data_IF_097761893988
#
_entry.id   IF_097761893988
#
_cell.length_a   1.000
_cell.length_b   1.000
_cell.length_c   1.000
_cell.angle_alpha   90.00
_cell.angle_beta   90.00
_cell.angle_gamma   90.00
#
_symmetry.space_group_name_H-M   'P 1'
#
loop_
_entity.id
_entity.type
_entity.pdbx_description
1 polymer ?
#
# COMPACT_ATOMS: atom_id res chain seq x y z
N UNK A 1 25.57 -40.73 21.93
CA UNK A 1 24.87 -40.10 20.82
C UNK A 1 24.80 -38.84 21.15
N UNK A 2 25.89 -38.16 19.51
CA UNK A 2 25.88 -36.46 19.78
C UNK A 2 24.64 -36.35 19.34
N UNK A 3 24.26 -34.85 19.36
CA UNK A 3 23.30 -34.24 18.90
C UNK A 3 22.92 -34.47 17.53
N UNK A 4 22.19 -34.21 16.36
CA UNK A 4 22.53 -34.13 15.28
C UNK A 4 22.97 -33.27 14.79
N UNK A 5 23.60 -32.97 13.74
CA UNK A 5 23.72 -31.59 13.70
C UNK A 5 22.82 -30.47 12.45
N UNK A 6 23.21 -29.02 13.05
CA UNK A 6 22.20 -28.49 12.77
C UNK A 6 21.42 -28.57 10.95
N UNK A 7 20.35 -28.77 10.65
CA UNK A 7 20.26 -29.11 9.03
C UNK A 7 20.96 -27.70 8.34
N UNK A 8 21.61 -28.24 7.49
CA UNK A 8 21.86 -27.04 6.52
C UNK A 8 20.73 -26.03 6.65
N UNK A 9 21.36 -25.11 6.35
CA UNK A 9 20.46 -23.81 6.13
C UNK A 9 20.39 -23.96 4.32
N UNK A 10 19.44 -24.40 4.16
CA UNK A 10 19.09 -24.72 2.65
C UNK A 10 19.14 -23.09 2.13
N UNK A 11 20.43 -22.31 1.42
CA UNK A 11 20.94 -21.17 1.07
C UNK A 11 19.97 -20.97 -0.27
N UNK A 12 18.69 -21.31 -0.38
CA UNK A 12 17.56 -20.63 -0.79
C UNK A 12 18.41 -19.23 -1.58
N UNK A 13 19.05 -18.90 -2.64
CA UNK A 13 19.68 -17.03 -2.67
C UNK A 13 18.26 -16.60 -2.91
N UNK A 14 18.13 -15.44 -2.63
CA UNK A 14 16.76 -14.62 -3.26
C UNK A 14 16.03 -15.17 -4.21
N UNK A 15 14.70 -16.12 -3.91
CA UNK A 15 13.59 -15.94 -5.05
C UNK A 15 13.50 -15.08 -6.20
N UNK A 16 13.43 -13.67 -5.60
CA UNK A 16 13.38 -12.19 -6.41
C UNK A 16 14.37 -11.15 -5.98
N UNK A 17 15.33 -11.06 -6.88
CA UNK A 17 15.87 -10.16 -7.23
C UNK A 17 15.99 -8.73 -6.92
N UNK A 18 16.38 -7.87 -6.41
CA UNK A 18 15.73 -6.62 -6.46
C UNK A 18 15.11 -5.26 -7.76
N UNK A 19 15.90 -6.07 -9.26
CA UNK A 19 15.84 -5.96 -10.20
C UNK A 19 14.79 -6.17 -10.90
N UNK A 20 14.27 -7.13 -10.60
CA UNK A 20 12.67 -8.12 -10.94
C UNK A 20 12.03 -6.87 -11.35
N UNK A 21 10.93 -6.56 -11.80
CA UNK A 21 9.91 -5.86 -11.97
C UNK A 21 8.51 -6.74 -12.48
N UNK A 22 7.15 -6.00 -11.64
CA UNK A 22 6.07 -7.03 -11.62
C UNK A 22 4.74 -5.92 -12.53
N UNK A 23 4.15 -6.93 -12.95
CA UNK A 23 3.42 -5.33 -13.49
C UNK A 23 2.21 -5.77 -12.62
N UNK A 24 1.65 -3.89 -12.58
CA UNK A 24 0.56 -3.75 -11.56
C UNK A 24 -0.37 -2.61 -13.12
N UNK A 25 -1.12 -3.19 -13.48
CA UNK A 25 -2.06 -2.53 -14.36
C UNK A 25 -0.73 -1.81 -15.57
N UNK A 26 -1.05 -0.31 -15.94
CA UNK A 26 0.04 -0.10 -17.08
C UNK A 26 1.87 -0.14 -16.14
N UNK A 27 1.66 0.01 -14.79
CA UNK A 27 2.80 0.08 -14.27
C UNK A 27 4.09 -0.70 -14.16
N UNK A 28 5.07 -0.45 -13.62
CA UNK A 28 6.37 -1.78 -13.92
C UNK A 28 6.93 -0.98 -12.56
N UNK A 29 6.72 -1.84 -11.11
CA UNK A 29 7.32 -1.74 -10.21
C UNK A 29 8.00 -3.39 -9.09
N UNK A 30 8.57 -3.06 -8.29
CA UNK A 30 9.40 -3.86 -7.68
C UNK A 30 8.63 -4.76 -6.88
N UNK A 31 8.39 -6.11 -6.93
CA UNK A 31 8.11 -7.10 -6.41
C UNK A 31 8.03 -6.71 -4.86
N UNK A 32 8.74 -6.46 -4.22
CA UNK A 32 8.44 -5.41 -2.71
C UNK A 32 8.12 -3.87 -2.69
N UNK A 33 7.70 -3.47 -2.05
CA UNK A 33 7.34 -1.89 -1.96
C UNK A 33 7.77 -1.68 -0.54
N UNK A 34 7.63 -0.48 -0.06
CA UNK A 34 7.95 0.57 0.72
C UNK A 34 6.80 1.17 1.18
N UNK A 35 6.28 0.61 2.25
CA UNK A 35 4.73 1.01 3.22
C UNK A 35 5.59 2.25 4.26
N UNK A 36 4.72 3.44 4.28
CA UNK A 36 4.79 4.17 5.00
C UNK A 36 4.05 4.70 6.43
N UNK A 37 3.22 3.72 6.34
CA UNK A 37 2.30 3.64 7.73
C UNK A 37 2.98 4.29 8.89
N UNK A 38 3.68 3.92 9.32
CA UNK A 38 5.16 3.97 10.57
C UNK A 38 4.99 5.85 10.67
N UNK A 39 5.53 6.43 9.22
CA UNK A 39 5.84 7.99 9.36
C UNK A 39 4.24 8.73 9.42
N UNK A 40 4.63 9.29 10.98
CA UNK A 40 3.49 10.00 10.94
C UNK A 40 3.28 9.70 12.41
N UNK A 41 3.17 8.51 12.58
CA UNK A 41 2.30 7.61 13.74
C UNK A 41 2.84 7.51 14.85
N UNK A 42 2.30 8.14 15.83
CA UNK A 42 3.00 8.74 17.32
C UNK A 42 2.69 7.35 18.16
N UNK A 43 1.07 7.31 18.04
CA UNK A 43 0.59 5.93 19.23
C UNK A 43 1.26 4.45 18.75
N UNK A 44 1.23 4.22 17.34
CA UNK A 44 1.60 2.60 17.38
C UNK A 44 3.22 2.72 16.91
N UNK A 45 3.96 3.53 16.52
CA UNK A 45 5.21 3.64 16.21
C UNK A 45 6.07 4.83 17.15
N UNK A 46 5.34 5.21 17.86
CA UNK A 46 5.93 6.41 18.77
C UNK A 46 6.94 7.96 17.71
N UNK A 47 6.35 8.23 16.38
CA UNK A 47 6.71 9.11 15.54
C UNK A 47 7.41 10.61 16.33
N UNK A 48 8.46 10.75 16.13
CA UNK A 48 9.08 12.29 16.05
C UNK A 48 9.61 12.63 15.27
N UNK A 49 9.11 14.38 14.85
CA UNK A 49 9.90 15.02 13.75
C UNK A 49 11.43 14.96 13.74
N UNK A 50 11.90 14.69 14.89
CA UNK A 50 13.11 13.83 15.03
C UNK A 50 14.04 12.86 14.21
N UNK A 51 12.84 12.16 13.74
CA UNK A 51 13.32 10.86 13.34
C UNK A 51 13.09 10.80 11.49
N UNK A 52 12.89 11.97 11.29
CA UNK A 52 12.66 12.95 9.38
C UNK A 52 14.27 12.84 8.91
N UNK A 53 15.00 12.41 9.37
CA UNK A 53 16.44 12.33 8.86
C UNK A 53 17.01 10.78 8.79
N UNK A 54 16.36 9.82 9.69
CA UNK A 54 16.12 8.23 9.48
C UNK A 54 15.42 7.59 8.75
N UNK A 55 14.68 8.31 8.33
CA UNK A 55 13.06 8.02 7.29
C UNK A 55 13.56 8.37 6.03
N UNK A 56 14.03 10.09 6.35
CA UNK A 56 14.90 9.89 4.44
C UNK A 56 15.94 9.18 4.16
N UNK A 57 16.74 8.86 4.97
CA UNK A 57 18.13 7.94 4.94
C UNK A 57 17.39 6.73 4.27
N UNK A 58 16.05 5.93 4.85
CA UNK A 58 15.46 4.83 4.75
C UNK A 58 15.35 4.71 3.93
N UNK A 59 14.14 5.88 3.07
CA UNK A 59 13.95 6.25 1.56
C UNK A 59 14.83 6.02 0.56
N UNK A 60 16.21 6.83 1.02
CA UNK A 60 17.14 6.81 -0.07
C UNK A 60 17.91 5.52 -0.16
N UNK A 61 17.87 4.89 0.86
CA UNK A 61 18.28 2.99 1.01
C UNK A 61 17.55 2.46 -0.09
N UNK A 62 16.04 2.27 0.18
CA UNK A 62 14.77 1.96 -0.85
C UNK A 62 15.60 2.08 -2.12
N UNK A 63 15.61 3.36 -2.77
CA UNK A 63 15.43 3.84 -3.66
C UNK A 63 16.98 3.29 -4.27
N UNK A 64 17.98 3.06 -3.61
CA UNK A 64 19.31 2.74 -4.13
C UNK A 64 19.67 1.40 -4.22
N UNK A 65 18.27 0.63 -3.66
CA UNK A 65 18.39 -0.94 -3.98
C UNK A 65 16.88 -1.06 -4.81
N UNK A 66 16.49 -0.55 -5.87
CA UNK A 66 15.78 -0.49 -6.79
C UNK A 66 14.43 -0.60 -6.42
N UNK A 67 13.61 -0.80 -5.12
CA UNK A 67 12.33 -0.14 -4.85
C UNK A 67 12.10 0.71 -5.57
N UNK A 68 10.56 0.77 -6.32
CA UNK A 68 9.89 1.67 -6.68
C UNK A 68 8.27 2.18 -6.61
N UNK A 69 7.92 1.04 -5.39
CA UNK A 69 6.71 1.06 -5.02
C UNK A 69 7.11 2.28 -3.82
N UNK A 70 6.40 2.59 -3.47
CA UNK A 70 5.86 3.41 -2.37
C UNK A 70 4.30 3.54 -2.09
N UNK A 71 4.25 3.10 -1.18
CA UNK A 71 2.46 2.53 -0.51
C UNK A 71 2.38 3.68 1.08
N UNK A 72 1.10 4.97 0.81
CA UNK A 72 1.01 5.28 1.59
C UNK A 72 -0.57 5.46 2.11
N UNK A 73 -1.04 6.39 2.85
CA UNK A 73 -2.82 6.93 2.55
C UNK A 73 -2.97 8.07 2.82
N UNK A 74 -4.19 8.80 2.39
CA UNK A 74 -4.21 10.11 2.76
C UNK A 74 -4.81 10.52 4.68
N UNK A 75 -4.98 9.16 5.25
CA UNK A 75 -5.50 8.79 7.11
C UNK A 75 -4.16 8.47 6.86
N UNK A 76 -3.03 8.11 6.91
CA UNK A 76 -1.40 7.86 8.12
C UNK A 76 -0.95 9.32 8.30
N UNK A 77 -0.83 8.78 9.70
CA UNK A 77 -0.59 9.56 10.23
C UNK A 77 -1.63 9.92 11.43
N UNK A 78 -1.54 10.73 13.08
CA UNK A 78 -2.36 10.27 14.29
C UNK A 78 -2.77 11.86 14.71
N UNK A 79 -3.76 12.39 14.64
CA UNK A 79 -4.38 13.67 15.12
C UNK A 79 -3.75 14.88 14.29
N UNK A 80 -3.07 15.80 15.01
CA UNK A 80 -2.50 16.69 14.14
C UNK A 80 -1.51 16.42 12.80
N UNK A 81 -1.30 15.67 12.73
CA UNK A 81 -0.05 14.51 11.84
C UNK A 81 -0.46 14.21 10.89
N UNK A 82 -1.95 14.06 10.88
CA UNK A 82 -2.54 13.75 9.53
C UNK A 82 -2.76 13.86 8.35
N UNK A 83 -2.06 13.11 7.48
CA UNK A 83 -1.27 12.71 6.33
C UNK A 83 0.00 13.37 6.52
N UNK A 84 0.57 13.24 7.82
CA UNK A 84 2.35 13.27 7.56
C UNK A 84 2.91 12.77 6.93
N UNK A 85 2.55 10.95 6.79
CA UNK A 85 2.98 10.59 5.56
C UNK A 85 3.33 10.61 4.03
N UNK A 86 2.28 10.98 3.56
CA UNK A 86 2.23 11.77 2.39
C UNK A 86 2.97 13.55 2.29
N UNK A 87 3.11 14.18 3.16
CA UNK A 87 4.66 15.12 3.52
C UNK A 87 5.46 14.59 3.40
N UNK A 88 5.93 13.78 4.54
CA UNK A 88 7.23 13.34 4.49
C UNK A 88 7.81 12.12 3.09
N UNK A 89 7.07 11.67 2.32
CA UNK A 89 7.41 11.36 1.22
C UNK A 89 7.61 12.17 0.19
N UNK A 90 6.68 13.32 -0.33
CA UNK A 90 6.91 14.43 -1.08
C UNK A 90 8.14 14.78 -0.60
N UNK A 91 7.87 15.19 0.58
CA UNK A 91 9.69 16.01 0.88
C UNK A 91 10.85 15.49 0.72
N UNK A 92 10.75 14.13 0.66
CA UNK A 92 11.65 13.18 0.49
C UNK A 92 12.37 12.84 -0.56
N UNK A 93 10.82 12.36 -2.12
CA UNK A 93 11.25 12.85 -3.04
C UNK A 93 11.99 13.97 -3.53
N UNK A 94 11.58 14.67 -3.41
CA UNK A 94 12.22 16.09 -3.70
C UNK A 94 13.27 16.38 -3.37
N UNK A 95 13.78 16.61 -2.05
CA UNK A 95 15.54 15.95 -1.25
C UNK A 95 15.96 15.19 -2.09
N UNK A 96 15.70 13.71 -2.67
CA UNK A 96 16.47 12.97 -2.92
C UNK A 96 17.42 13.67 -3.82
N UNK A 97 18.73 13.08 -3.56
CA UNK A 97 19.99 13.84 -4.50
C UNK A 97 20.10 12.10 -5.16
N UNK A 98 19.39 11.10 -4.90
CA UNK A 98 19.88 10.04 -5.80
C UNK A 98 18.84 10.01 -7.31
N UNK A 99 18.92 8.91 -8.22
CA UNK A 99 18.61 8.75 -9.37
C UNK A 99 16.87 8.70 -9.44
N UNK A 100 16.36 9.72 -9.48
CA UNK A 100 15.15 10.08 -9.93
C UNK A 100 15.19 11.06 -11.00
N UNK A 101 14.90 9.95 -12.62
CA UNK A 101 15.21 10.91 -13.81
C UNK A 101 13.34 10.67 -13.93
N UNK A 102 12.88 9.78 -13.28
CA UNK A 102 11.40 9.66 -14.36
C UNK A 102 10.31 9.44 -13.62
N UNK A 103 9.11 9.86 -13.52
CA UNK A 103 8.12 9.47 -12.79
C UNK A 103 7.97 7.69 -12.52
N UNK A 104 8.30 6.87 -13.18
CA UNK A 104 8.62 5.30 -13.04
C UNK A 104 9.84 5.53 -11.85
N UNK A 105 10.92 6.14 -11.53
CA UNK A 105 11.58 5.33 -10.73
C UNK A 105 11.10 5.95 -9.26
N UNK A 106 9.84 6.50 -8.87
CA UNK A 106 8.71 6.87 -7.51
C UNK A 106 7.51 6.01 -8.12
N UNK A 107 7.32 5.23 -8.05
CA UNK A 107 5.26 4.96 -8.21
C UNK A 107 4.61 4.79 -6.86
N UNK A 108 3.57 5.75 -6.66
CA UNK A 108 3.38 6.05 -5.42
C UNK A 108 1.88 5.53 -5.45
N UNK A 109 1.63 4.96 -4.71
CA UNK A 109 -0.29 4.03 -4.30
C UNK A 109 -0.08 5.04 -3.12
N UNK A 110 -1.50 5.59 -3.12
CA UNK A 110 -2.20 5.75 -1.90
C UNK A 110 -3.64 5.76 -1.76
N UNK A 111 -4.14 5.37 -0.60
CA UNK A 111 -5.25 5.26 0.05
C UNK A 111 -6.00 6.14 0.15
N UNK A 112 -7.41 6.16 -0.05
CA UNK A 112 -8.13 7.38 0.21
C UNK A 112 -9.63 6.56 1.66
N UNK A 113 -9.23 6.87 2.56
CA UNK A 113 -10.29 6.56 4.06
C UNK A 113 -11.57 6.57 2.98
N UNK A 114 -12.63 5.77 3.78
CA UNK A 114 -13.86 5.56 3.38
C UNK A 114 -14.61 6.53 4.49
N UNK A 115 -14.45 7.93 4.83
CA UNK A 115 -14.90 8.34 5.89
C UNK A 115 -16.35 8.78 5.53
N UNK A 116 -17.34 8.93 7.15
CA UNK A 116 -18.50 9.39 6.51
C UNK A 116 -18.74 10.47 5.73
N UNK A 117 -18.30 11.79 6.13
CA UNK A 117 -18.30 12.64 4.99
C UNK A 117 -18.23 12.77 3.30
N UNK A 118 -17.31 11.59 2.99
CA UNK A 118 -17.37 10.72 1.74
C UNK A 118 -18.13 10.34 0.89
N UNK A 119 -19.52 10.80 0.46
CA UNK A 119 -21.05 10.74 0.21
C UNK A 119 -20.93 10.60 -1.40
N UNK A 120 -20.17 11.71 -1.64
CA UNK A 120 -20.01 11.59 -3.85
C UNK A 120 -18.58 11.26 -4.17
N UNK A 121 -18.48 11.01 -5.32
CA UNK A 121 -17.68 10.93 -6.44
C UNK A 121 -16.40 11.85 -6.26
N UNK A 122 -17.13 13.54 -6.33
CA UNK A 122 -16.67 14.61 -6.44
C UNK A 122 -15.90 15.12 -4.98
N UNK A 123 -16.20 14.25 -3.90
CA UNK A 123 -15.33 14.30 -2.43
C UNK A 123 -14.36 13.21 -2.21
N UNK A 124 -14.58 12.30 -3.17
CA UNK A 124 -13.48 11.06 -3.14
C UNK A 124 -12.15 11.62 -4.38
N UNK A 125 -12.77 12.16 -5.22
CA UNK A 125 -11.87 13.09 -6.28
C UNK A 125 -10.98 14.22 -5.36
N UNK A 126 -11.92 14.98 -4.42
CA UNK A 126 -11.21 16.02 -4.07
C UNK A 126 -10.12 15.17 -2.57
N UNK A 127 -10.29 14.37 -2.46
CA UNK A 127 -9.70 13.50 -1.34
C UNK A 127 -7.93 13.02 -1.93
N UNK A 128 -8.05 12.99 -3.21
CA UNK A 128 -6.84 13.03 -4.14
C UNK A 128 -6.29 14.40 -4.63
N UNK A 129 -7.21 14.76 -5.14
CA UNK A 129 -6.37 15.96 -5.14
C UNK A 129 -5.91 16.55 -3.79
N UNK A 130 -6.01 16.11 -2.90
CA UNK A 130 -5.33 17.15 -1.51
C UNK A 130 -3.90 16.13 -0.82
N UNK A 131 -4.11 14.97 -1.74
CA UNK A 131 -3.35 14.06 -1.63
C UNK A 131 -2.33 13.94 -2.23
N UNK A 132 -2.49 14.84 -3.33
CA UNK A 132 -1.46 15.45 -4.67
C UNK A 132 -0.83 16.68 -4.31
N UNK A 133 -1.56 17.41 -3.38
CA UNK A 133 -0.91 18.56 -2.46
C UNK A 133 -0.31 18.36 -1.20
N UNK A 134 -0.77 17.32 -0.89
CA UNK A 134 0.92 16.98 0.10
C UNK A 134 1.79 16.44 -0.23
N UNK A 135 1.72 15.04 -1.38
CA UNK A 135 2.98 14.95 -2.04
C UNK A 135 3.79 15.65 -2.42
N UNK A 136 3.26 16.68 -3.05
CA UNK A 136 3.42 17.68 -4.27
C UNK A 136 3.80 17.23 -5.70
N UNK A 137 2.99 16.13 -6.20
CA UNK A 137 2.90 15.83 -7.35
C UNK A 137 1.68 16.15 -8.06
N UNK A 138 2.02 15.84 -9.58
CA UNK A 138 0.89 16.10 -10.39
C UNK A 138 0.01 14.87 -10.59
N UNK A 139 0.43 13.45 -10.34
CA UNK A 139 -0.10 12.10 -11.06
C UNK A 139 0.31 11.52 -10.05
N UNK A 140 -0.51 10.19 -9.35
CA UNK A 140 -0.28 9.41 -8.35
C UNK A 140 -0.08 8.07 -9.33
N UNK A 141 0.93 7.07 -8.93
CA UNK A 141 0.60 5.93 -9.71
C UNK A 141 -0.46 4.88 -9.83
N UNK A 142 -0.93 4.83 -8.37
CA UNK A 142 -1.91 4.11 -7.75
C UNK A 142 -3.15 4.71 -6.56
N UNK A 143 -3.97 5.42 -7.18
CA UNK A 143 -5.19 5.75 -6.58
C UNK A 143 -6.27 4.43 -5.95
N UNK A 144 -6.62 4.32 -4.52
CA UNK A 144 -6.94 3.26 -3.93
C UNK A 144 -8.58 3.34 -3.16
N UNK A 145 -9.42 2.96 -2.98
CA UNK A 145 -10.19 3.01 -1.83
C UNK A 145 -9.96 2.22 -0.36
N UNK A 146 -9.68 2.89 0.31
CA UNK A 146 -9.06 2.19 1.53
C UNK A 146 -9.69 0.84 2.37
N UNK A 147 -11.35 0.68 2.05
CA UNK A 147 -12.45 0.08 2.62
C UNK A 147 -13.29 0.09 2.58
N UNK A 148 -13.99 -1.23 1.97
CA UNK A 148 -15.54 -1.40 1.28
C UNK A 148 -16.22 -0.80 2.34
N UNK A 149 -17.17 0.04 2.16
CA UNK A 149 -18.55 0.13 2.69
C UNK A 149 -19.38 -0.71 2.29
N UNK A 150 -19.50 -1.42 1.69
CA UNK A 150 -21.10 -2.63 1.39
C UNK A 150 -21.52 -2.99 2.29
N UNK A 151 -20.91 -3.26 3.67
CA UNK A 151 -21.97 -4.00 4.80
C UNK A 151 -22.27 -2.74 5.14
N UNK A 152 -22.08 -1.90 5.29
CA UNK A 152 -22.35 -0.67 6.21
C UNK A 152 -23.01 1.02 5.94
N UNK A 153 -22.37 0.78 4.43
CA UNK A 153 -23.16 2.65 3.67
C UNK A 153 -23.35 1.96 2.10
N UNK A 154 -23.83 1.30 1.60
CA UNK A 154 -23.66 0.69 0.13
C UNK A 154 -23.68 1.54 -1.14
N UNK A 155 -24.74 2.61 -0.85
CA UNK A 155 -25.23 3.79 -1.25
C UNK A 155 -23.57 4.97 -1.37
N UNK A 156 -22.94 4.75 -0.08
CA UNK A 156 -21.33 5.40 -0.38
C UNK A 156 -20.44 4.84 -1.50
N UNK A 157 -20.64 3.01 -1.22
CA UNK A 157 -19.62 2.38 -1.84
C UNK A 157 -19.30 2.60 -3.35
N UNK A 158 -20.75 2.76 -3.72
CA UNK A 158 -21.22 3.32 -5.16
C UNK A 158 -20.45 4.46 -5.30
N UNK A 159 -20.94 5.62 -4.95
CA UNK A 159 -20.07 6.89 -4.82
C UNK A 159 -18.49 7.22 -5.08
N UNK A 160 -18.07 6.55 -3.83
CA UNK A 160 -16.89 5.78 -3.87
C UNK A 160 -16.34 5.56 -5.23
N UNK A 161 -16.29 3.87 -5.47
CA UNK A 161 -16.52 3.20 -6.96
C UNK A 161 -16.86 4.62 -8.48
N UNK A 162 -17.44 5.27 -8.47
CA UNK A 162 -18.07 6.67 -9.09
C UNK A 162 -16.68 7.57 -9.08
N UNK A 163 -15.65 8.08 -7.75
CA UNK A 163 -15.02 8.42 -7.56
C UNK A 163 -13.79 7.64 -8.24
N UNK A 164 -13.45 6.72 -8.02
CA UNK A 164 -12.13 6.01 -8.91
C UNK A 164 -11.95 6.00 -10.14
N UNK A 165 -13.60 5.84 -10.88
CA UNK A 165 -13.35 6.22 -11.86
C UNK A 165 -13.58 7.86 -12.72
N UNK A 166 -13.42 8.41 -11.81
CA UNK A 166 -13.21 9.81 -11.83
C UNK A 166 -12.20 10.43 -11.89
N UNK A 167 -11.07 10.08 -11.33
CA UNK A 167 -10.17 10.11 -10.91
C UNK A 167 -9.28 9.43 -11.83
N UNK A 168 -9.38 8.49 -12.57
CA UNK A 168 -8.71 7.90 -13.85
C UNK A 168 -8.97 8.50 -14.72
N UNK A 169 -10.36 8.65 -15.28
CA UNK A 169 -10.46 9.55 -16.76
C UNK A 169 -10.09 10.92 -16.55
N UNK A 170 -9.96 11.81 -14.98
CA UNK A 170 -9.07 13.07 -14.84
C UNK A 170 -7.91 12.89 -15.01
N UNK A 171 -7.31 12.06 -15.35
CA UNK A 171 -5.72 11.48 -15.39
C UNK A 171 -4.84 11.92 -14.19
N UNK A 172 -5.73 11.77 -12.82
CA UNK A 172 -5.07 12.07 -11.29
C UNK A 172 -4.48 10.97 -10.81
N UNK A 173 -4.70 9.80 -11.67
CA UNK A 173 -4.14 8.41 -11.26
C UNK A 173 -3.75 8.02 -12.61
N UNK A 174 -2.66 6.80 -12.45
CA UNK A 174 -1.90 6.09 -13.64
C UNK A 174 -2.71 4.58 -13.53
N UNK A 175 -3.26 4.17 -12.02
CA UNK A 175 -4.20 3.12 -12.18
C UNK A 175 -5.06 3.13 -10.73
N UNK A 176 -5.92 2.33 -10.82
CA UNK A 176 -6.87 2.21 -9.61
C UNK A 176 -6.86 1.09 -8.68
N UNK A 177 -7.29 0.80 -7.48
CA UNK A 177 -7.14 -0.35 -6.75
C UNK A 177 -8.07 -0.16 -5.31
N UNK A 178 -7.71 -1.33 -4.79
CA UNK A 178 -8.59 -1.39 -3.68
C UNK A 178 -7.71 -2.38 -2.78
N UNK A 179 -8.08 -1.99 -1.48
CA UNK A 179 -7.76 -2.25 -0.11
C UNK A 179 -8.77 -2.85 1.05
N UNK A 180 -8.13 -3.99 1.63
CA UNK A 180 -9.61 -4.59 2.43
C UNK A 180 -10.73 -4.82 1.97
N UNK A 181 -10.98 -5.59 0.67
CA UNK A 181 -12.15 -6.52 -0.53
C UNK A 181 -12.13 -7.83 0.01
N UNK A 182 -13.35 -8.52 0.23
CA UNK A 182 -13.48 -9.91 0.28
C UNK A 182 -13.65 -10.52 -1.21
N UNK A 183 -13.40 -11.88 -1.47
CA UNK A 183 -13.53 -12.41 -2.70
C UNK A 183 -14.69 -11.62 -3.73
N UNK A 184 -16.29 -11.89 -3.04
CA UNK A 184 -17.09 -11.93 -3.45
C UNK A 184 -17.20 -10.09 -3.97
N UNK A 185 -16.79 -9.23 -3.18
CA UNK A 185 -16.70 -7.65 -3.46
C UNK A 185 -16.02 -7.25 -4.33
N UNK A 186 -14.56 -8.19 -4.19
CA UNK A 186 -12.96 -7.44 -5.57
C UNK A 186 -14.05 -7.70 -6.74
N UNK A 187 -14.99 -9.32 -6.74
CA UNK A 187 -15.66 -9.62 -8.35
C UNK A 187 -16.56 -8.47 -8.86
N UNK A 188 -17.37 -7.92 -7.73
CA UNK A 188 -18.37 -6.65 -7.89
C UNK A 188 -17.77 -5.49 -8.42
N UNK A 189 -16.81 -4.73 -7.95
CA UNK A 189 -15.75 -3.59 -8.05
C UNK A 189 -15.09 -4.17 -9.19
N UNK A 190 -14.60 -5.08 -9.64
CA UNK A 190 -13.60 -5.22 -10.85
C UNK A 190 -14.98 -5.44 -12.29
N UNK A 191 -15.79 -6.06 -11.84
CA UNK A 191 -17.03 -6.57 -13.25
C UNK A 191 -17.31 -4.84 -13.28
N UNK A 192 -17.56 -3.77 -12.05
CA UNK A 192 -18.19 -2.14 -12.45
C UNK A 192 -17.45 -1.40 -13.16
N UNK A 193 -15.82 -1.33 -12.50
CA UNK A 193 -14.91 -0.28 -13.06
C UNK A 193 -14.86 -1.08 -14.64
N UNK A 194 -14.72 -2.22 -15.40
CA UNK A 194 -14.18 -2.60 -16.22
C UNK A 194 -15.65 -2.54 -17.56
N UNK A 195 -16.83 -2.15 -16.89
CA UNK A 195 -18.24 -1.71 -17.31
C UNK A 195 -18.44 -0.16 -17.99
N UNK A 196 -17.27 0.69 -17.16
CA UNK A 196 -17.11 2.07 -17.01
C UNK A 196 -15.48 2.36 -17.86
N UNK A 197 -15.03 1.46 -18.36
CA UNK A 197 -13.75 1.25 -19.21
C UNK A 197 -12.38 1.77 -18.00
N UNK A 198 -12.70 1.23 -16.78
CA UNK A 198 -11.60 1.75 -16.07
C UNK A 198 -11.11 0.42 -15.58
N UNK A 199 -9.58 -0.06 -15.92
CA UNK A 199 -9.40 -1.50 -15.06
C UNK A 199 -9.00 -1.30 -13.50
N UNK A 200 -9.29 -2.63 -12.84
CA UNK A 200 -9.09 -2.69 -12.21
C UNK A 200 -7.65 -3.15 -11.73
N UNK A 201 -6.35 -2.70 -11.01
CA UNK A 201 -5.47 -2.81 -11.04
C UNK A 201 -4.41 -3.31 -10.06
N UNK A 202 -4.90 -3.40 -8.71
CA UNK A 202 -4.62 -3.97 -7.53
C UNK A 202 -5.82 -4.03 -6.31
N UNK A 203 -5.39 -5.00 -5.31
CA UNK A 203 -6.11 -5.34 -4.65
C UNK A 203 -4.98 -5.66 -3.17
N UNK A 204 -4.81 -4.71 -2.33
CA UNK A 204 -4.27 -4.63 -1.44
C UNK A 204 -5.28 -5.28 0.03
N UNK A 205 -4.15 -6.35 1.02
CA UNK A 205 -4.86 -6.81 2.10
C UNK A 205 -3.51 -7.57 2.97
N UNK A 206 -4.07 -7.52 3.92
CA UNK A 206 -3.71 -8.07 5.40
C UNK A 206 -3.05 -9.36 4.89
N UNK A 207 -1.81 -9.70 4.26
CA UNK A 207 -1.76 -11.42 4.07
C UNK A 207 -0.33 -11.35 4.58
N UNK A 208 0.24 -12.68 5.74
CA UNK A 208 1.31 -12.64 6.23
C UNK A 208 1.15 -14.50 6.90
N UNK A 209 2.14 -14.87 6.86
CA UNK A 209 2.25 -16.37 7.80
C UNK A 209 1.08 -16.78 8.91
N UNK A 210 0.85 -15.09 9.29
CA UNK A 210 -0.01 -15.61 10.72
C UNK A 210 -1.53 -14.96 10.20
N UNK A 211 -1.43 -14.84 8.36
CA UNK A 211 -2.95 -14.05 7.95
C UNK A 211 -2.96 -14.34 6.70
N UNK A 212 -3.19 -15.95 6.69
CA UNK A 212 -3.27 -16.78 5.56
C UNK A 212 -4.83 -17.93 5.62
N UNK A 213 -5.56 -17.33 5.79
CA UNK A 213 -6.76 -18.34 5.66
C UNK A 213 -7.26 -18.28 4.65
N UNK A 214 -8.51 -18.82 4.28
CA UNK A 214 -9.29 -19.69 3.34
C UNK A 214 -9.76 -18.03 2.37
N UNK A 215 -10.16 -17.13 2.82
CA UNK A 215 -10.21 -16.43 2.48
C UNK A 215 -9.67 -15.30 1.57
N UNK A 216 -8.14 -15.09 2.61
CA UNK A 216 -6.98 -14.19 1.41
C UNK A 216 -6.69 -15.58 0.48
N UNK A 217 -6.90 -16.76 0.62
CA UNK A 217 -6.11 -17.38 -0.40
C UNK A 217 -7.73 -17.75 -1.68
N UNK A 218 -8.57 -17.68 -1.43
CA UNK A 218 -10.13 -17.45 -2.28
C UNK A 218 -9.50 -16.31 -2.86
N UNK A 219 -9.24 -14.97 -2.16
CA UNK A 219 -9.06 -13.14 -2.91
C UNK A 219 -7.68 -13.49 -3.52
N UNK A 220 -6.62 -14.11 -3.15
CA UNK A 220 -5.79 -14.28 -4.15
C UNK A 220 -6.06 -15.16 -5.76
N UNK A 221 -6.64 -16.44 -5.40
CA UNK A 221 -7.08 -17.21 -6.53
C UNK A 221 -7.81 -15.83 -7.58
N UNK A 222 -8.96 -15.19 -7.05
CA UNK A 222 -10.08 -14.29 -7.72
C UNK A 222 -8.77 -13.04 -8.16
N UNK A 223 -7.98 -12.32 -7.98
CA UNK A 223 -6.92 -11.92 -8.14
C UNK A 223 -5.98 -11.91 -8.87
N UNK A 224 -5.40 -13.20 -9.08
CA UNK A 224 -4.80 -14.10 -10.11
C UNK A 224 -5.69 -14.26 -11.47
N UNK A 225 -6.90 -14.86 -11.39
CA UNK A 225 -7.77 -15.13 -12.46
C UNK A 225 -8.42 -13.53 -13.16
N UNK A 226 -8.39 -12.82 -12.73
CA UNK A 226 -8.92 -11.10 -12.70
C UNK A 226 -7.96 -10.37 -13.59
N UNK A 227 -6.21 -11.32 -12.91
CA UNK A 227 -5.46 -10.27 -13.83
C UNK A 227 -5.31 -8.82 -12.73
N UNK A 228 -5.67 -8.84 -11.21
CA UNK A 228 -5.71 -8.23 -10.33
C UNK A 228 -4.33 -8.60 -9.63
N UNK A 229 -3.34 -7.48 -9.44
CA UNK A 229 -2.48 -7.73 -8.64
C UNK A 229 -2.30 -7.50 -7.01
N UNK A 230 -2.27 -8.45 -6.35
CA UNK A 230 -2.64 -8.61 -5.00
C UNK A 230 -0.95 -8.07 -4.31
N UNK A 231 -1.67 -6.80 -3.78
CA UNK A 231 -0.31 -6.60 -2.66
C UNK A 231 -0.60 -7.08 -1.05
N UNK A 232 0.72 -7.46 -0.76
CA UNK A 232 0.63 -7.77 0.49
C UNK A 232 0.60 -6.66 1.73
N UNK A 233 0.02 -6.42 2.74
CA UNK A 233 0.16 -5.79 3.61
C UNK A 233 0.48 -6.33 4.86
N UNK A 234 1.03 -6.10 5.84
CA UNK A 234 1.70 -6.39 7.22
C UNK A 234 2.10 -7.87 6.96
N UNK A 235 3.26 -8.25 5.80
CA UNK A 235 3.93 -9.46 5.30
C UNK A 235 4.77 -10.33 7.00
N UNK A 236 5.15 -9.33 7.78
CA UNK A 236 5.87 -9.24 8.99
C UNK A 236 5.27 -9.84 10.01
N UNK A 237 4.22 -9.17 10.02
CA UNK A 237 2.37 -10.03 11.37
C UNK A 237 3.04 -8.22 12.64
N UNK A 238 3.59 -7.06 11.84
CA UNK A 238 3.93 -5.99 13.05
C UNK A 238 5.05 -6.36 13.70
N UNK A 239 6.04 -7.41 12.83
CA UNK A 239 7.45 -7.46 13.12
C UNK A 239 6.81 -8.54 14.41
N UNK A 240 5.70 -9.67 14.17
CA UNK A 240 5.52 -10.74 15.24
C UNK A 240 6.62 -12.00 14.28
N UNK A 241 6.78 -12.06 12.85
CA UNK A 241 7.52 -13.00 12.09
C UNK A 241 8.90 -12.39 11.65
N UNK A 242 9.49 -11.48 12.54
CA UNK A 242 10.90 -11.05 12.33
C UNK A 242 11.91 -12.16 13.52
N UNK A 243 11.44 -12.97 14.47
CA UNK A 243 12.46 -13.62 14.90
C UNK A 243 12.73 -12.98 16.23
N UNK A 244 12.57 -11.65 16.41
CA UNK A 244 12.55 -10.81 17.58
C UNK A 244 12.04 -11.47 18.81
N UNK A 245 10.99 -12.23 18.89
CA UNK A 245 10.71 -12.72 19.93
C UNK A 245 10.35 -13.92 20.24
N UNK A 246 10.14 -14.01 21.22
CA UNK A 246 10.44 -15.42 21.82
C UNK A 246 9.17 -15.77 23.55
N UNK A 247 9.46 -16.96 24.07
CA UNK A 247 8.43 -16.86 25.14
C UNK A 247 9.05 -16.33 26.32
N UNK A 248 10.48 -16.02 26.25
CA UNK A 248 11.25 -15.26 26.89
C UNK A 248 11.49 -13.30 26.73
N UNK A 249 10.86 -13.33 25.47
CA UNK A 249 10.64 -11.75 25.01
C UNK A 249 9.57 -11.67 24.86
N UNK A 250 8.47 -10.92 25.05
CA UNK A 250 7.24 -10.65 24.20
C UNK A 250 7.04 -9.37 23.59
N UNK A 251 6.26 -9.05 22.75
CA UNK A 251 5.76 -7.70 22.08
C UNK A 251 5.07 -6.92 22.89
N UNK A 252 5.55 -5.79 23.10
CA UNK A 252 4.98 -4.49 24.16
C UNK A 252 3.70 -3.91 23.37
N UNK A 253 2.64 -3.57 24.00
CA UNK A 253 2.08 -2.61 23.31
C UNK A 253 0.84 -3.14 22.01
N UNK A 254 -0.02 -3.10 21.58
CA UNK A 254 -0.78 -3.52 20.19
C UNK A 254 -0.29 -4.10 19.20
N UNK A 255 -0.53 -5.03 18.46
CA UNK A 255 -0.22 -5.85 17.41
C UNK A 255 -1.07 -6.73 16.61
#
# INVERSE_FOLDING_TARGET
PSPPPPAAALRLGPLFWPWQKVKVGPLSVSPMGFGTWAWGNQLLWGYQESMDSELQECFNLALKNGINLFDTADSYGTGKLNGQSERLLGKFIRECQGPIKSPDDVIIATKFAAYPWRLTSGQFVNACKSSLERLQIDRLGIGQLHWSTANYAPLQERALWDGLVEMYDKGLVRAVGVSNYGPKQLLKIHSYLASRGVPLSSAQVQFSLLSMGDEQMELKTVCDSLGVRLIAYSPLGLGMLTGKYDASNLPNGPR
#
